data_IF_146481541598
#
_entry.id   IF_146481541598
#
_cell.length_a   1.000
_cell.length_b   1.000
_cell.length_c   1.000
_cell.angle_alpha   90.00
_cell.angle_beta   90.00
_cell.angle_gamma   90.00
#
_symmetry.space_group_name_H-M   'P 1'
#
loop_
_entity.id
_entity.type
_entity.pdbx_description
1 polymer ?
#
# COMPACT_ATOMS: atom_id res chain seq x y z
N UNK A 1 25.32 -10.02 21.80
CA UNK A 1 23.58 -9.36 20.88
C UNK A 1 24.05 -7.86 20.27
N UNK A 2 24.01 -8.36 19.32
CA UNK A 2 24.15 -7.59 17.83
C UNK A 2 22.02 -6.89 17.34
N UNK A 3 22.42 -5.61 18.03
CA UNK A 3 21.78 -4.63 17.55
C UNK A 3 21.61 -4.13 16.24
N UNK A 4 21.14 -5.24 15.46
CA UNK A 4 20.84 -4.49 13.73
C UNK A 4 20.76 -2.97 13.81
N UNK A 5 21.67 -1.89 13.10
CA UNK A 5 21.25 -1.05 13.17
C UNK A 5 20.50 -0.76 11.68
N UNK A 6 19.20 -0.06 12.44
CA UNK A 6 18.11 -0.01 11.34
C UNK A 6 18.66 0.70 9.93
N UNK A 7 18.45 -0.79 9.18
CA UNK A 7 18.75 -0.48 7.58
C UNK A 7 17.78 0.95 6.65
N UNK A 8 18.54 1.75 6.37
CA UNK A 8 17.50 2.86 5.77
C UNK A 8 17.44 2.28 4.52
N UNK A 9 16.83 1.35 4.98
CA UNK A 9 15.68 1.28 3.11
C UNK A 9 15.43 2.66 2.75
N UNK A 10 15.63 2.50 1.18
CA UNK A 10 15.28 3.77 0.46
C UNK A 10 13.51 3.91 0.25
N UNK A 11 12.74 4.82 1.03
CA UNK A 11 11.47 5.19 1.23
C UNK A 11 10.80 5.42 -0.16
N UNK A 12 10.52 3.97 -0.59
CA UNK A 12 9.68 4.04 -1.75
C UNK A 12 8.81 5.42 -1.95
N UNK A 13 9.02 6.24 -3.13
CA UNK A 13 8.33 7.14 -3.76
C UNK A 13 7.28 7.57 -2.81
N UNK A 14 6.14 6.29 -3.07
CA UNK A 14 5.27 6.29 -3.10
C UNK A 14 4.25 6.22 -1.90
N UNK A 15 5.45 5.79 -0.96
CA UNK A 15 4.98 5.35 0.55
C UNK A 15 5.72 6.78 1.10
N UNK A 16 6.54 7.23 0.63
CA UNK A 16 7.37 8.71 1.61
C UNK A 16 5.64 9.29 1.35
N UNK A 17 5.22 10.17 0.20
CA UNK A 17 4.52 10.77 -0.23
C UNK A 17 3.33 10.39 0.61
N UNK A 18 2.31 9.08 0.65
CA UNK A 18 0.99 8.99 1.62
C UNK A 18 1.64 9.23 2.68
N UNK A 19 2.68 8.61 3.32
CA UNK A 19 2.90 9.02 5.01
C UNK A 19 3.18 10.53 5.03
N UNK A 20 3.83 11.28 4.97
CA UNK A 20 3.71 12.55 4.60
C UNK A 20 2.05 13.11 5.16
N UNK A 21 1.11 12.36 4.42
CA UNK A 21 -0.02 13.25 4.49
C UNK A 21 -0.65 12.80 5.74
N UNK A 22 -0.34 11.80 6.31
CA UNK A 22 -0.99 11.06 7.66
C UNK A 22 -0.50 11.90 8.61
N UNK A 23 1.33 11.69 8.73
CA UNK A 23 2.23 12.36 9.54
C UNK A 23 1.57 13.57 9.52
N UNK A 24 1.38 15.08 8.50
CA UNK A 24 1.54 16.20 8.78
C UNK A 24 0.27 16.30 9.18
N UNK A 25 -0.89 15.14 9.61
CA UNK A 25 -2.13 15.25 10.57
C UNK A 25 -1.89 14.67 11.75
N UNK A 26 -0.84 14.54 12.28
CA UNK A 26 -0.65 14.07 13.70
C UNK A 26 -0.54 12.65 13.59
N UNK A 27 -1.10 11.78 12.88
CA UNK A 27 -1.11 10.29 12.88
C UNK A 27 0.14 9.35 13.21
N UNK A 28 0.26 8.12 13.61
CA UNK A 28 1.27 7.31 13.82
C UNK A 28 1.55 6.54 12.51
N UNK A 29 2.18 6.13 10.85
CA UNK A 29 2.69 5.65 10.23
C UNK A 29 3.55 4.86 11.01
N UNK A 30 3.39 3.05 10.51
CA UNK A 30 4.24 2.36 10.08
C UNK A 30 4.71 2.11 8.89
N UNK A 31 5.75 1.58 7.94
CA UNK A 31 5.67 1.52 7.02
C UNK A 31 6.59 -0.23 7.25
N UNK A 32 6.19 -0.57 6.52
CA UNK A 32 6.93 -2.10 6.75
C UNK A 32 6.60 -2.51 5.08
N UNK A 33 7.23 -3.94 5.11
CA UNK A 33 6.78 -4.84 4.05
C UNK A 33 5.56 -5.26 3.34
N UNK A 34 5.19 -5.37 2.05
CA UNK A 34 3.84 -6.00 1.78
C UNK A 34 3.90 -7.52 1.94
N UNK A 35 4.72 -7.99 1.82
CA UNK A 35 4.73 -9.13 2.17
C UNK A 35 4.22 -9.95 3.69
N UNK A 36 5.09 -8.98 4.72
CA UNK A 36 4.57 -9.35 6.03
C UNK A 36 3.22 -8.68 6.51
N UNK A 37 2.98 -7.58 5.55
CA UNK A 37 1.30 -6.76 5.94
C UNK A 37 0.27 -8.03 5.54
N UNK A 38 0.84 -8.19 4.27
CA UNK A 38 -0.59 -9.33 3.90
C UNK A 38 -0.55 -10.84 4.22
N UNK A 39 0.94 -10.94 4.54
CA UNK A 39 0.53 -12.73 4.56
C UNK A 39 1.25 -13.43 3.60
N UNK A 40 1.79 -13.39 2.28
CA UNK A 40 2.15 -13.63 1.33
C UNK A 40 3.66 -13.60 0.97
N UNK A 41 4.04 -14.36 0.55
CA UNK A 41 5.32 -14.14 0.53
C UNK A 41 6.22 -14.01 -0.47
N UNK A 42 7.17 -13.19 -0.91
CA UNK A 42 7.55 -12.77 -1.81
C UNK A 42 6.81 -11.89 -2.79
N UNK A 43 6.19 -11.23 -2.20
CA UNK A 43 5.72 -9.78 -2.66
C UNK A 43 5.98 -8.49 -2.70
N UNK A 44 7.03 -7.85 -3.32
CA UNK A 44 8.08 -7.11 -3.27
C UNK A 44 6.99 -5.35 -3.12
N UNK A 45 7.53 -4.58 -2.09
CA UNK A 45 6.93 -2.93 -2.05
C UNK A 45 6.36 -2.76 -0.48
N UNK A 46 5.80 -1.72 -0.44
CA UNK A 46 5.86 -1.74 1.41
C UNK A 46 4.57 -1.65 1.61
N UNK A 47 4.09 -1.62 3.00
CA UNK A 47 2.66 -1.38 3.43
C UNK A 47 2.85 -0.06 4.30
N UNK A 48 1.48 0.76 4.54
CA UNK A 48 1.92 1.34 5.54
C UNK A 48 0.50 1.32 6.44
N UNK A 49 0.75 1.24 7.84
CA UNK A 49 -0.05 0.47 8.71
C UNK A 49 -0.71 2.35 9.17
N UNK A 50 -1.43 2.58 9.02
CA UNK A 50 -2.26 3.46 10.19
C UNK A 50 -2.56 3.35 11.32
N UNK A 51 -2.38 2.87 12.50
CA UNK A 51 -2.96 2.11 13.41
C UNK A 51 -4.34 3.02 14.14
N UNK A 52 -4.23 4.53 14.14
CA UNK A 52 -4.87 5.32 14.90
C UNK A 52 -6.30 5.59 13.73
N UNK A 53 -6.41 4.71 12.52
CA UNK A 53 -7.47 5.40 11.62
C UNK A 53 -7.25 3.55 11.30
N UNK A 54 -7.34 2.56 11.68
CA UNK A 54 -7.23 1.30 11.35
C UNK A 54 -7.42 1.28 9.65
N UNK A 55 -6.25 2.24 9.13
CA UNK A 55 -5.83 1.80 7.57
C UNK A 55 -4.60 0.99 7.37
N UNK A 56 -4.67 0.07 6.63
CA UNK A 56 -3.82 -0.39 5.55
C UNK A 56 -3.61 0.04 3.96
N UNK A 57 -2.34 0.97 3.76
CA UNK A 57 -2.21 1.15 2.50
C UNK A 57 -1.13 -0.32 1.98
N UNK A 58 -1.76 -0.57 0.47
CA UNK A 58 -0.60 -1.41 0.06
C UNK A 58 0.02 -0.85 -1.04
N UNK A 59 1.33 -1.05 -1.07
CA UNK A 59 1.95 -0.59 -2.59
C UNK A 59 1.88 -1.33 -3.92
N UNK A 60 0.97 -1.34 -4.49
CA UNK A 60 1.58 -2.34 -5.84
C UNK A 60 2.36 -1.97 -6.55
N UNK A 61 3.87 -3.10 -6.75
CA UNK A 61 4.69 -2.79 -7.76
C UNK A 61 4.30 -3.05 -9.12
N UNK A 62 5.01 -2.59 -10.03
CA UNK A 62 4.11 -2.67 -11.44
C UNK A 62 4.29 -3.99 -11.83
N UNK A 63 5.00 -4.97 -11.39
CA UNK A 63 5.53 -6.21 -12.03
C UNK A 63 4.81 -7.65 -11.10
N UNK A 64 4.04 -7.03 -10.37
CA UNK A 64 3.18 -8.31 -9.59
C UNK A 64 1.95 -7.74 -9.99
N UNK A 65 1.53 -9.52 -10.21
CA UNK A 65 0.28 -9.59 -10.57
C UNK A 65 -0.82 -8.97 -9.07
N UNK A 66 -1.53 -8.33 -9.15
CA UNK A 66 -3.12 -7.74 -8.20
C UNK A 66 -3.45 -9.15 -7.75
N UNK A 67 -4.27 -9.96 -8.62
CA UNK A 67 -4.92 -11.24 -8.15
C UNK A 67 -3.90 -11.64 -6.83
N UNK A 68 -2.69 -11.71 -6.62
CA UNK A 68 -2.04 -11.93 -5.43
C UNK A 68 -1.98 -11.56 -4.21
N UNK A 69 -3.02 -10.20 -4.24
CA UNK A 69 -2.90 -10.01 -2.62
C UNK A 69 -4.68 -9.83 -2.74
N UNK A 70 -5.08 -10.47 -3.10
CA UNK A 70 -6.91 -10.73 -2.96
C UNK A 70 -6.71 -11.57 -1.33
N UNK A 71 -6.10 -13.08 -1.02
CA UNK A 71 -5.68 -13.51 0.22
C UNK A 71 -6.00 -12.51 1.28
N UNK A 72 -4.52 -11.90 0.98
CA UNK A 72 -4.04 -10.91 2.07
C UNK A 72 -5.10 -9.75 2.53
N UNK A 73 -5.47 -9.25 1.47
CA UNK A 73 -6.45 -8.06 1.89
C UNK A 73 -7.49 -8.21 2.26
N UNK A 74 -8.24 -9.38 2.16
CA UNK A 74 -9.30 -10.58 3.48
C UNK A 74 -9.11 -10.73 4.58
N UNK A 75 -7.58 -10.99 4.47
CA UNK A 75 -6.55 -11.51 6.07
C UNK A 75 -7.26 -9.97 6.97
N UNK A 76 -6.37 -9.13 6.45
CA UNK A 76 -6.20 -7.51 7.03
C UNK A 76 -7.78 -6.89 7.11
N UNK A 77 -8.87 -7.47 6.15
CA UNK A 77 -10.22 -7.32 6.19
C UNK A 77 -10.69 -7.82 7.67
N UNK A 78 -10.88 -8.71 7.61
CA UNK A 78 -11.17 -9.54 8.63
C UNK A 78 -10.47 -9.07 10.43
N UNK A 79 -9.44 -8.34 10.17
CA UNK A 79 -8.87 -8.48 11.25
C UNK A 79 -9.69 -6.39 11.69
N UNK A 80 -10.31 -6.53 10.59
CA UNK A 80 -10.91 -5.32 10.90
C UNK A 80 -10.06 -3.54 10.33
N UNK A 81 -8.82 -3.95 9.15
CA UNK A 81 -8.58 -2.77 8.51
C UNK A 81 -8.87 -2.65 7.62
N UNK A 82 -9.27 -1.21 7.25
CA UNK A 82 -9.85 -0.44 5.82
C UNK A 82 -8.58 -0.42 4.95
N UNK A 83 -8.81 -1.40 4.08
CA UNK A 83 -7.15 -1.76 2.66
C UNK A 83 -7.35 -0.74 1.80
N UNK A 84 -6.39 -0.05 1.62
CA UNK A 84 -6.76 1.01 0.14
C UNK A 84 -5.27 0.06 -1.02
N UNK A 85 -5.63 -0.07 -1.96
CA UNK A 85 -4.10 -0.62 -2.71
C UNK A 85 -4.37 0.54 -3.68
N UNK A 86 -2.57 1.43 -3.33
CA UNK A 86 -2.18 1.92 -4.19
C UNK A 86 -1.67 1.50 -5.27
N UNK A 87 -2.12 2.15 -6.58
CA UNK A 87 -2.28 0.96 -7.90
C UNK A 87 -1.66 2.05 -8.86
N UNK A 88 -0.63 2.16 -9.54
CA UNK A 88 -0.03 2.52 -11.01
C UNK A 88 -0.72 3.34 -11.79
N UNK A 89 -1.37 4.00 -12.25
CA UNK A 89 -2.34 4.99 -12.87
C UNK A 89 -2.33 3.53 -14.17
N UNK A 90 -1.65 3.28 -14.66
CA UNK A 90 -1.41 2.59 -16.47
C UNK A 90 -1.78 0.92 -15.66
N UNK A 91 -2.11 0.93 -14.31
CA UNK A 91 -2.31 -0.69 -14.11
C UNK A 91 -3.91 -0.91 -13.24
N UNK A 92 -4.24 0.20 -13.32
CA UNK A 92 -5.51 0.33 -12.81
C UNK A 92 -6.19 -1.20 -13.14
N UNK A 93 -6.63 -1.17 -14.64
CA UNK A 93 -7.92 -1.72 -14.90
C UNK A 93 -7.46 -3.51 -14.85
N UNK A 94 -6.21 -3.54 -14.79
CA UNK A 94 -5.51 -5.22 -14.09
C UNK A 94 -6.38 -5.21 -12.73
N UNK A 95 -6.02 -3.77 -11.53
CA UNK A 95 -6.07 -4.15 -10.99
C UNK A 95 -7.53 -4.25 -10.62
N UNK A 96 -8.44 -3.90 -10.78
CA UNK A 96 -9.87 -3.87 -10.91
C UNK A 96 -10.45 -5.45 -11.16
N UNK A 97 -9.79 -6.03 -12.49
CA UNK A 97 -9.58 -7.33 -12.87
C UNK A 97 -9.55 -7.85 -11.82
N UNK A 98 -8.32 -8.19 -11.21
CA UNK A 98 -7.18 -8.92 -10.40
C UNK A 98 -7.88 -9.18 -9.09
N UNK A 99 -8.84 -8.12 -8.74
CA UNK A 99 -9.17 -7.91 -6.87
C UNK A 99 -10.63 -7.71 -7.03
N UNK A 100 -11.35 -7.54 -7.81
CA UNK A 100 -12.89 -7.96 -8.31
C UNK A 100 -13.46 -8.53 -7.16
N UNK A 101 -13.79 -7.61 -6.50
CA UNK A 101 -15.05 -8.35 -5.16
C UNK A 101 -14.20 -8.49 -3.84
N UNK A 102 -12.91 -8.33 -3.98
CA UNK A 102 -11.92 -8.12 -3.15
C UNK A 102 -12.31 -6.51 -1.75
N UNK A 103 -12.36 -6.55 -0.16
CA UNK A 103 -12.54 -5.73 0.48
C UNK A 103 -11.76 -5.13 0.76
N UNK A 104 -11.32 -3.87 -0.83
CA UNK A 104 -10.78 -3.03 -0.89
C UNK A 104 -10.81 -2.01 -1.35
N UNK A 105 -10.10 -0.65 -1.04
CA UNK A 105 -10.20 0.56 -2.49
C UNK A 105 -9.09 0.47 -3.27
N UNK A 106 -9.36 0.98 -4.38
CA UNK A 106 -7.70 0.90 -5.37
C UNK A 106 -7.75 2.64 -5.65
N UNK A 107 -7.09 3.30 -5.61
CA UNK A 107 -6.20 4.52 -5.91
C UNK A 107 -5.74 4.34 -6.56
N UNK A 108 -5.05 4.87 -7.90
CA UNK A 108 -4.48 5.25 -8.88
C UNK A 108 -3.64 6.42 -8.19
N UNK A 109 -2.51 5.80 -8.13
CA UNK A 109 -0.93 7.21 -8.42
C UNK A 109 -0.12 7.12 -9.56
N UNK A 110 0.46 8.16 -10.01
CA UNK A 110 1.26 8.19 -11.34
C UNK A 110 2.45 9.71 -10.26
N UNK A 111 4.11 9.33 -11.22
CA UNK A 111 4.78 10.59 -10.83
C UNK A 111 4.17 11.86 -11.49
N UNK A 112 4.34 12.90 -10.69
CA UNK A 112 3.94 14.52 -10.91
C UNK A 112 5.49 15.14 -11.35
N UNK A 113 4.81 16.70 -11.20
CA UNK A 113 6.08 17.50 -11.62
C UNK A 113 6.79 17.17 -10.66
N UNK A 114 8.00 17.34 -10.67
CA UNK A 114 9.58 17.83 -9.37
C UNK A 114 9.38 16.72 -8.98
N UNK A 115 9.29 14.92 -9.35
CA UNK A 115 9.05 14.17 -8.42
C UNK A 115 8.32 14.00 -7.21
N UNK A 116 7.49 15.04 -7.35
CA UNK A 116 6.21 14.89 -6.65
C UNK A 116 4.98 13.42 -7.23
N UNK A 117 4.28 12.44 -6.00
CA UNK A 117 3.31 11.46 -6.33
C UNK A 117 2.38 11.95 -6.29
N UNK A 118 1.45 12.14 -7.47
CA UNK A 118 0.21 12.41 -7.45
C UNK A 118 -1.06 11.05 -7.39
N UNK A 119 -2.07 11.20 -6.29
CA UNK A 119 -2.86 10.08 -6.36
C UNK A 119 -4.61 10.87 -7.03
N UNK A 120 -5.12 9.56 -7.79
CA UNK A 120 -6.21 9.74 -8.04
C UNK A 120 -7.41 9.45 -6.58
N UNK A 121 -8.90 9.90 -7.30
CA UNK A 121 -9.84 9.29 -5.98
C UNK A 121 -10.16 7.74 -5.83
N UNK A 122 -10.06 6.98 -4.63
CA UNK A 122 -10.58 5.90 -4.91
C UNK A 122 -11.74 5.35 -5.31
N UNK A 123 -11.20 4.01 -6.42
CA UNK A 123 -12.40 3.66 -6.67
C UNK A 123 -12.61 1.99 -5.66
N UNK A 124 -13.77 1.37 -6.11
CA UNK A 124 -13.96 -0.16 -5.51
C UNK A 124 -13.56 -0.91 -6.78
N UNK A 125 -12.59 -1.93 -6.91
CA UNK A 125 -12.45 -3.00 -7.91
C UNK A 125 -13.45 -3.72 -8.59
#
# INVERSE_FOLDING_TARGET
MVVAAPTVTKTHPVARASSASYTRRGYTVVETSLEAAVGVDGLPGPALLIADMGIAECVLEDRVDPARLAAGIEALAAEGWEVTVLVPAARMGAAHWGLRGASASLQAWWPGPADSIQFGAPQVP
#
